data_IF_975021610465
#
_entry.id   IF_975021610465
#
_cell.length_a   1.000
_cell.length_b   1.000
_cell.length_c   1.000
_cell.angle_alpha   90.00
_cell.angle_beta   90.00
_cell.angle_gamma   90.00
#
_symmetry.space_group_name_H-M   'P 1'
#
loop_
_entity.id
_entity.type
_entity.pdbx_description
1 polymer ?
#
# COMPACT_ATOMS: atom_id res chain seq x y z
N UNK A 1 0.85 -16.10 -5.35
CA UNK A 1 1.43 -15.45 -3.96
C UNK A 1 1.10 -13.91 -4.18
N UNK A 2 1.01 -13.42 -3.56
CA UNK A 2 0.23 -11.09 -3.95
C UNK A 2 0.96 -10.98 -2.28
N UNK A 3 1.23 -9.48 -2.43
CA UNK A 3 1.46 -8.24 -1.56
C UNK A 3 0.63 -7.54 -1.20
N UNK A 4 -0.06 -7.37 -0.17
CA UNK A 4 -0.91 -6.21 0.30
C UNK A 4 0.09 -5.09 1.05
N UNK A 5 0.15 -4.19 0.47
CA UNK A 5 1.30 -2.93 1.35
C UNK A 5 0.39 -1.79 1.36
N UNK A 6 1.19 -1.21 2.44
CA UNK A 6 1.12 0.65 3.31
C UNK A 6 2.13 0.92 3.04
N UNK A 7 1.69 2.26 1.98
CA UNK A 7 3.04 3.31 2.15
C UNK A 7 2.73 4.69 2.49
N UNK A 8 3.56 5.54 3.03
CA UNK A 8 3.60 6.43 3.50
C UNK A 8 4.53 7.41 2.55
N UNK A 9 4.26 8.79 2.18
CA UNK A 9 4.99 9.60 1.55
C UNK A 9 5.68 10.46 2.70
N UNK A 10 7.50 10.42 2.51
CA UNK A 10 8.33 10.89 2.89
C UNK A 10 8.35 12.31 2.71
N UNK A 11 7.67 13.01 1.77
CA UNK A 11 7.84 14.62 1.30
C UNK A 11 6.23 15.32 1.94
N UNK A 12 5.00 14.39 2.04
CA UNK A 12 3.92 14.92 2.13
C UNK A 12 3.18 13.70 3.82
N UNK A 13 3.63 14.41 4.60
CA UNK A 13 2.68 13.97 6.22
C UNK A 13 1.97 13.42 6.13
N UNK A 14 1.30 12.08 6.66
CA UNK A 14 -0.02 11.74 5.87
C UNK A 14 -0.95 11.63 4.97
N UNK A 15 -0.08 11.42 3.26
CA UNK A 15 -0.72 10.57 2.39
C UNK A 15 -0.52 9.10 2.33
N UNK A 16 -1.20 8.24 2.20
CA UNK A 16 -0.78 7.12 2.83
C UNK A 16 -1.68 6.52 1.78
N UNK A 17 -1.28 5.12 1.18
CA UNK A 17 -1.48 4.47 -0.03
C UNK A 17 -1.74 2.74 0.01
N UNK A 18 -2.49 2.41 -0.21
CA UNK A 18 -2.76 0.94 0.20
C UNK A 18 -2.93 0.21 -1.12
N UNK A 19 -2.06 -0.74 -1.43
CA UNK A 19 -2.11 -1.58 -2.78
C UNK A 19 -2.00 -2.72 -2.15
N UNK A 20 -2.08 -3.80 -3.86
CA UNK A 20 -1.73 -5.29 -3.91
C UNK A 20 -1.09 -5.62 -5.25
N UNK A 21 -0.34 -6.28 -4.99
CA UNK A 21 1.08 -6.65 -5.91
C UNK A 21 1.18 -8.21 -6.14
N UNK A 22 1.38 -8.19 -7.40
CA UNK A 22 2.19 -9.90 -7.30
C UNK A 22 3.36 -9.37 -7.04
N UNK A 23 4.29 -8.21 -7.22
CA UNK A 23 5.67 -7.80 -7.21
C UNK A 23 5.80 -6.44 -6.17
N UNK A 24 6.33 -6.88 -5.11
CA UNK A 24 6.36 -5.46 -4.20
C UNK A 24 7.42 -4.75 -4.79
N UNK A 25 8.66 -4.88 -4.75
CA UNK A 25 9.95 -4.46 -5.03
C UNK A 25 9.79 -3.85 -6.98
N UNK A 26 9.65 -3.97 -7.60
CA UNK A 26 9.19 -3.50 -8.98
C UNK A 26 8.28 -2.21 -8.57
N UNK A 27 6.98 -2.67 -8.25
CA UNK A 27 5.68 -1.59 -8.00
C UNK A 27 6.32 -0.49 -7.00
N UNK A 28 6.67 -0.56 -5.76
CA UNK A 28 7.85 0.32 -5.18
C UNK A 28 8.48 1.30 -6.18
N UNK A 29 9.44 0.52 -6.45
CA UNK A 29 10.02 1.27 -7.70
C UNK A 29 9.81 2.38 -9.17
N UNK A 30 8.28 1.90 -9.61
CA UNK A 30 7.46 2.18 -10.45
C UNK A 30 6.48 3.49 -9.89
N UNK A 31 6.12 3.45 -8.35
CA UNK A 31 5.39 4.23 -7.50
C UNK A 31 6.43 5.74 -7.31
N UNK A 32 7.87 4.91 -7.12
CA UNK A 32 9.09 6.69 -6.60
C UNK A 32 9.49 6.80 -7.56
N UNK A 33 9.02 6.58 -8.96
CA UNK A 33 9.69 6.94 -10.46
C UNK A 33 8.58 7.45 -11.34
N UNK A 34 7.19 8.22 -10.10
CA UNK A 34 6.21 8.29 -10.85
C UNK A 34 5.11 8.37 -11.88
N UNK A 35 5.65 6.90 -12.31
CA UNK A 35 4.94 5.95 -13.01
C UNK A 35 3.09 6.14 -12.96
N UNK A 36 2.99 6.08 -11.70
CA UNK A 36 1.41 6.34 -11.42
C UNK A 36 0.81 7.46 -11.69
N UNK A 37 -0.50 7.89 -12.40
CA UNK A 37 -1.18 8.97 -12.20
C UNK A 37 -1.34 9.77 -10.91
N UNK A 38 -1.75 8.60 -9.67
CA UNK A 38 -2.14 8.60 -8.66
C UNK A 38 -1.21 8.87 -7.37
N UNK A 39 0.23 8.41 -7.82
CA UNK A 39 1.15 8.52 -6.53
C UNK A 39 2.26 9.33 -7.06
N UNK A 40 1.97 9.79 -8.38
CA UNK A 40 3.35 10.46 -9.04
C UNK A 40 3.47 12.04 -8.14
N UNK A 41 2.32 12.36 -7.49
CA UNK A 41 2.00 13.74 -6.78
C UNK A 41 2.86 13.80 -5.34
N UNK A 42 3.09 12.94 -4.94
CA UNK A 42 3.64 12.55 -3.54
C UNK A 42 4.62 11.81 -3.42
N UNK A 43 5.78 11.52 -4.66
CA UNK A 43 6.70 10.96 -4.55
C UNK A 43 7.44 11.55 -3.47
N UNK A 44 8.86 10.89 -2.68
CA UNK A 44 8.93 9.97 -2.52
C UNK A 44 7.90 9.14 -1.35
N UNK A 45 7.92 7.67 -1.63
CA UNK A 45 7.50 6.99 -0.84
C UNK A 45 7.96 5.64 -0.23
N UNK A 46 7.87 5.86 0.93
CA UNK A 46 7.95 4.62 1.81
C UNK A 46 7.08 3.38 1.97
N UNK A 47 7.81 2.05 2.29
CA UNK A 47 6.74 1.11 2.95
C UNK A 47 6.93 1.50 4.24
N UNK A 48 5.50 1.43 4.39
CA UNK A 48 5.39 0.96 6.14
C UNK A 48 4.75 -0.21 6.93
N UNK A 49 3.99 -0.93 6.06
CA UNK A 49 4.14 -1.95 6.46
C UNK A 49 3.69 -2.97 4.91
N UNK A 50 4.40 -4.11 4.74
CA UNK A 50 4.09 -5.34 3.42
C UNK A 50 3.82 -6.46 3.91
N UNK A 51 2.78 -7.08 3.81
CA UNK A 51 2.28 -8.18 3.70
C UNK A 51 2.41 -9.60 2.64
N UNK A 52 2.86 -10.29 3.09
CA UNK A 52 2.92 -11.41 1.50
C UNK A 52 2.15 -12.45 1.93
N UNK A 53 1.02 -13.03 1.44
CA UNK A 53 -0.15 -13.96 1.10
C UNK A 53 0.60 -15.14 0.02
N UNK A 54 0.83 -16.13 0.61
CA UNK A 54 0.21 -17.18 -0.38
C UNK A 54 -0.83 -17.43 -0.77
N UNK A 55 -1.84 -17.34 -0.22
CA UNK A 55 -3.67 -17.03 -0.63
C UNK A 55 -3.38 -16.13 -1.41
N UNK A 56 -4.15 -16.31 -2.87
CA UNK A 56 -4.05 -14.76 -3.46
C UNK A 56 -5.92 -14.56 -2.95
N UNK A 57 -6.45 -15.03 -2.75
CA UNK A 57 -8.20 -14.81 -2.82
C UNK A 57 -8.18 -13.61 -1.12
N UNK A 58 -7.26 -14.75 -0.31
CA UNK A 58 -6.73 -13.82 1.12
C UNK A 58 -6.41 -12.31 1.42
N UNK A 59 -5.63 -12.17 -0.14
CA UNK A 59 -4.74 -10.93 0.11
C UNK A 59 -5.56 -9.93 -0.97
N UNK A 60 -6.65 -10.26 -2.02
CA UNK A 60 -7.71 -9.52 -2.59
C UNK A 60 -8.90 -9.06 -1.26
N UNK A 61 -9.23 -10.34 -0.37
CA UNK A 61 -9.75 -9.58 0.45
C UNK A 61 -9.29 -8.93 1.81
N UNK A 62 -8.22 -8.88 2.04
CA UNK A 62 -7.31 -8.02 2.87
C UNK A 62 -7.26 -6.69 2.36
N UNK A 63 -6.77 -6.37 1.09
CA UNK A 63 -6.50 -5.36 0.43
C UNK A 63 -8.36 -4.64 0.17
N UNK A 64 -8.90 -5.29 0.09
CA UNK A 64 -10.04 -4.59 0.35
C UNK A 64 -10.84 -4.18 1.47
N UNK A 65 -11.01 -4.87 2.31
CA UNK A 65 -10.89 -4.86 3.76
C UNK A 65 -10.33 -3.60 4.40
N UNK A 66 -8.84 -2.92 4.24
CA UNK A 66 -8.03 -1.74 4.66
C UNK A 66 -8.64 -0.66 3.86
N UNK A 67 -9.75 -1.27 2.63
CA UNK A 67 -9.82 0.16 2.13
C UNK A 67 -11.13 0.24 2.14
N UNK A 68 -12.06 -0.30 3.49
CA UNK A 68 -13.22 -0.47 3.83
C UNK A 68 -13.30 0.51 4.99
N UNK A 69 -14.44 0.81 5.76
CA UNK A 69 -14.34 2.26 6.76
C UNK A 69 -13.66 1.44 7.70
N UNK A 70 -14.37 0.43 8.53
CA UNK A 70 -13.51 -0.51 9.49
C UNK A 70 -11.83 -0.66 9.55
N UNK A 71 -11.86 -1.06 8.07
CA UNK A 71 -10.57 -1.36 7.81
C UNK A 71 -9.25 0.15 7.91
N UNK A 72 -9.95 0.67 7.33
CA UNK A 72 -9.50 2.74 7.73
C UNK A 72 -9.05 3.27 8.97
N UNK A 73 -10.09 2.62 9.81
CA UNK A 73 -9.75 2.78 11.14
C UNK A 73 -8.85 1.59 12.07
N UNK A 74 -8.71 0.37 11.54
CA UNK A 74 -7.89 -0.59 11.69
C UNK A 74 -6.28 -0.11 11.64
N UNK A 75 -5.83 0.74 10.78
CA UNK A 75 -4.78 0.63 9.64
C UNK A 75 -4.06 1.80 10.31
N UNK A 76 -5.13 3.05 10.83
CA UNK A 76 -5.09 4.26 11.33
C UNK A 76 -4.54 3.55 12.68
N UNK A 77 -5.22 3.03 13.56
CA UNK A 77 -4.98 2.53 15.26
C UNK A 77 -3.63 1.73 15.27
N UNK A 78 -3.17 0.54 14.19
CA UNK A 78 -1.86 -0.09 14.16
C UNK A 78 -0.41 -0.32 13.39
N UNK A 79 -1.16 0.91 12.12
CA UNK A 79 -0.04 1.13 11.58
C UNK A 79 0.66 2.34 10.93
N UNK A 80 -0.41 3.46 11.04
CA UNK A 80 -0.14 4.43 10.64
C UNK A 80 0.14 5.60 11.81
#
# INVERSE_FOLDING_TARGET
MKYVYLLESESHPGKRYVGLTSDFTTRLGEHNAGKSPYTRAYVPWKPVVVVRFEDNAKADAFERYLKSGSGHAFAKRHFW
#
